data_IF_866680501838
#
_entry.id   IF_866680501838
#
_cell.length_a   1.000
_cell.length_b   1.000
_cell.length_c   1.000
_cell.angle_alpha   90.00
_cell.angle_beta   90.00
_cell.angle_gamma   90.00
#
_symmetry.space_group_name_H-M   'P 1'
#
loop_
_entity.id
_entity.type
_entity.pdbx_description
1 polymer ?
#
# COMPACT_ATOMS: atom_id res chain seq x y z
N UNK A 1 15.15 2.13 2.32
CA UNK A 1 14.05 3.39 3.04
C UNK A 1 14.23 2.87 4.99
N UNK A 2 14.15 1.68 5.19
CA UNK A 2 14.50 1.42 6.19
C UNK A 2 15.96 1.66 7.38
N UNK A 3 17.12 1.45 6.07
CA UNK A 3 18.64 2.00 6.12
C UNK A 3 18.23 3.35 6.72
N UNK A 4 17.19 4.19 6.37
CA UNK A 4 17.56 5.89 6.60
C UNK A 4 16.77 6.03 7.87
N UNK A 5 15.38 5.62 8.41
CA UNK A 5 14.98 5.95 9.53
C UNK A 5 16.02 4.79 10.68
N UNK A 6 16.57 5.04 11.38
CA UNK A 6 17.63 4.41 12.08
C UNK A 6 16.98 4.32 13.67
N UNK A 7 16.99 3.39 14.00
CA UNK A 7 16.61 2.89 15.50
C UNK A 7 17.15 3.87 16.82
N UNK A 8 18.47 3.91 16.39
CA UNK A 8 19.30 4.89 17.56
C UNK A 8 20.39 5.76 16.36
N UNK A 9 20.50 6.86 17.60
CA UNK A 9 21.21 7.84 17.15
C UNK A 9 22.82 7.69 16.90
N UNK A 10 22.86 8.12 15.47
CA UNK A 10 24.27 7.85 15.47
C UNK A 10 25.58 8.64 16.08
N UNK A 11 26.63 7.75 16.65
CA UNK A 11 27.70 8.95 17.54
C UNK A 11 28.23 9.55 17.03
N UNK A 12 27.91 9.59 15.74
CA UNK A 12 28.92 10.94 14.72
C UNK A 12 28.14 12.36 15.25
N UNK A 13 26.47 12.16 15.42
CA UNK A 13 25.71 13.35 15.35
C UNK A 13 25.59 13.79 16.73
N UNK A 14 25.27 15.13 17.04
CA UNK A 14 24.48 15.71 18.03
C UNK A 14 22.96 15.28 18.89
N UNK A 15 22.58 15.42 19.74
CA UNK A 15 21.49 15.28 20.62
C UNK A 15 20.25 15.98 19.50
N UNK A 16 20.29 17.12 19.64
CA UNK A 16 19.75 18.30 19.22
C UNK A 16 19.70 18.00 17.50
N UNK A 17 20.82 18.47 16.61
CA UNK A 17 20.34 17.84 15.47
C UNK A 17 19.95 16.41 15.13
N UNK A 18 20.29 15.35 15.47
CA UNK A 18 19.44 14.24 15.72
C UNK A 18 17.69 14.53 15.80
N UNK A 19 17.43 15.13 16.77
CA UNK A 19 15.71 15.48 17.49
C UNK A 19 15.12 16.16 15.97
N UNK A 20 15.92 17.20 15.70
CA UNK A 20 15.58 18.21 14.73
C UNK A 20 15.23 17.37 13.71
N UNK A 21 15.87 16.06 12.72
CA UNK A 21 16.33 15.83 11.97
C UNK A 21 14.94 14.54 12.11
N UNK A 22 14.06 14.23 13.42
CA UNK A 22 13.38 13.35 13.54
C UNK A 22 12.03 13.90 13.46
N UNK A 23 12.30 15.17 13.68
CA UNK A 23 10.76 15.75 14.33
C UNK A 23 10.42 16.64 12.31
N UNK A 24 11.67 16.89 11.51
CA UNK A 24 11.48 17.23 9.92
C UNK A 24 10.88 15.67 9.39
N UNK A 25 11.32 14.51 10.12
CA UNK A 25 10.95 13.37 9.33
C UNK A 25 9.48 12.84 9.38
N UNK A 26 9.08 13.53 10.63
CA UNK A 26 7.44 12.87 11.34
C UNK A 26 6.71 14.27 10.56
N UNK A 27 7.29 15.23 10.93
CA UNK A 27 6.14 16.59 9.82
C UNK A 27 6.15 16.07 8.37
N UNK A 28 7.19 15.79 7.75
CA UNK A 28 7.38 15.46 5.77
C UNK A 28 6.50 14.27 5.98
N UNK A 29 5.91 13.23 7.01
CA UNK A 29 5.54 12.14 6.72
C UNK A 29 4.62 12.58 6.41
N UNK A 30 4.28 13.12 8.27
CA UNK A 30 2.13 13.55 7.95
C UNK A 30 1.81 14.47 6.57
N UNK A 31 2.41 15.13 6.16
CA UNK A 31 2.45 15.78 5.25
C UNK A 31 2.02 15.28 3.81
N UNK A 32 2.66 14.01 3.65
CA UNK A 32 2.25 13.12 2.43
C UNK A 32 1.12 12.71 2.54
N UNK A 33 0.20 12.37 3.98
CA UNK A 33 -0.98 11.45 4.25
C UNK A 33 -1.75 12.53 4.00
N UNK A 34 -3.23 11.61 3.65
CA UNK A 34 -4.29 12.24 3.81
C UNK A 34 -5.01 12.02 5.18
N UNK A 35 -6.12 13.38 5.48
CA UNK A 35 -6.22 13.58 6.39
C UNK A 35 -7.03 12.51 7.17
N UNK A 36 -7.70 11.36 6.67
CA UNK A 36 -7.87 10.47 7.56
C UNK A 36 -7.28 9.18 7.93
N UNK A 37 -5.66 9.58 7.20
CA UNK A 37 -4.52 8.72 8.01
C UNK A 37 -3.95 9.04 8.69
N UNK A 38 -3.95 10.70 8.61
CA UNK A 38 -2.72 11.29 9.87
C UNK A 38 -3.62 11.60 10.91
N UNK A 39 -4.90 11.07 10.90
CA UNK A 39 -5.83 10.97 12.30
C UNK A 39 -5.33 9.84 13.03
N UNK A 40 -5.22 8.83 12.07
CA UNK A 40 -4.65 7.09 12.48
C UNK A 40 -3.21 7.56 13.05
N UNK A 41 -2.59 8.37 13.06
CA UNK A 41 -1.11 8.53 13.46
C UNK A 41 -0.77 9.47 14.09
N UNK A 42 -1.39 10.17 14.40
CA UNK A 42 -1.55 11.64 15.12
C UNK A 42 -0.79 11.77 16.46
N UNK A 43 -1.16 10.50 17.44
CA UNK A 43 -0.60 10.57 18.33
C UNK A 43 1.20 9.82 18.81
N UNK A 44 1.44 9.53 17.57
CA UNK A 44 2.60 8.66 16.84
C UNK A 44 3.98 9.91 17.17
N UNK A 45 4.93 10.06 18.14
CA UNK A 45 6.26 11.07 17.78
C UNK A 45 6.96 10.95 17.03
N UNK A 46 7.39 9.16 17.34
CA UNK A 46 9.05 8.87 16.57
C UNK A 46 8.08 8.69 15.23
N UNK A 47 9.01 9.38 14.00
CA UNK A 47 9.00 8.51 12.70
C UNK A 47 8.89 7.51 12.62
N UNK A 48 9.76 6.26 12.89
CA UNK A 48 9.86 4.91 13.24
C UNK A 48 8.83 4.16 13.80
N UNK A 49 7.83 4.43 14.44
CA UNK A 49 6.79 4.37 15.04
C UNK A 49 5.50 4.31 13.92
N UNK A 50 5.77 5.45 13.36
CA UNK A 50 4.95 5.79 12.16
C UNK A 50 4.82 5.74 11.11
N UNK A 51 6.48 4.96 10.50
CA UNK A 51 6.60 4.36 9.48
C UNK A 51 5.61 2.51 9.59
N UNK A 52 6.69 1.96 11.08
CA UNK A 52 5.97 0.46 10.90
C UNK A 52 4.63 0.38 11.23
N UNK A 53 3.74 1.62 11.92
CA UNK A 53 2.13 1.53 11.68
C UNK A 53 1.86 2.09 10.32
N UNK A 54 2.22 2.55 9.24
CA UNK A 54 2.03 2.69 8.14
C UNK A 54 2.41 1.45 7.24
N UNK A 55 3.12 0.56 7.46
CA UNK A 55 3.83 -0.84 7.10
C UNK A 55 2.51 -1.44 7.50
N UNK A 56 2.29 -1.57 8.67
CA UNK A 56 1.68 -2.90 9.43
C UNK A 56 0.16 -2.50 8.90
N UNK A 57 -0.09 -1.19 8.59
CA UNK A 57 -1.52 -0.70 8.01
C UNK A 57 -1.67 -1.08 6.65
N UNK A 58 -0.97 -0.87 6.03
CA UNK A 58 -1.26 -0.91 4.36
C UNK A 58 -0.27 -1.94 3.39
N UNK A 59 0.74 -2.25 3.90
CA UNK A 59 1.72 -3.86 3.77
C UNK A 59 1.56 -5.05 4.44
N UNK A 60 0.09 -4.97 5.45
CA UNK A 60 0.01 -5.80 6.35
C UNK A 60 0.04 -7.08 5.14
N UNK A 61 0.18 -8.13 5.25
CA UNK A 61 0.03 -9.40 4.64
C UNK A 61 -1.50 -9.80 5.51
N UNK A 62 -1.89 -9.46 6.23
CA UNK A 62 -2.89 -10.07 6.66
C UNK A 62 -4.19 -10.86 5.67
N UNK A 63 -4.91 -11.59 6.77
CA UNK A 63 -6.17 -12.86 5.88
C UNK A 63 -7.19 -11.65 5.45
N UNK A 64 -7.79 -10.09 6.09
CA UNK A 64 -8.55 -9.43 5.56
C UNK A 64 -7.63 -9.00 4.33
N UNK A 65 -6.91 -7.96 4.41
CA UNK A 65 -6.21 -7.85 2.90
C UNK A 65 -5.95 -8.56 1.64
N UNK A 66 -5.98 -9.70 1.90
CA UNK A 66 -5.94 -10.83 1.16
C UNK A 66 -7.19 -11.67 0.62
N UNK A 67 -8.18 -11.63 1.45
CA UNK A 67 -9.47 -11.43 0.84
C UNK A 67 -10.16 -10.44 0.49
N UNK A 68 -9.80 -9.52 0.42
CA UNK A 68 -10.42 -8.22 0.46
C UNK A 68 -9.76 -7.52 -1.40
N UNK A 69 -8.77 -8.26 -2.36
CA UNK A 69 -7.69 -7.87 -3.38
C UNK A 69 -8.47 -9.10 -3.71
N UNK A 70 -8.75 -10.70 -3.38
CA UNK A 70 -9.56 -11.55 -3.70
C UNK A 70 -10.84 -11.61 -4.48
N UNK A 71 -11.93 -10.78 -3.65
CA UNK A 71 -13.30 -10.12 -3.69
C UNK A 71 -13.23 -9.40 -4.86
N UNK A 72 -12.15 -8.35 -5.00
CA UNK A 72 -11.81 -7.24 -5.89
C UNK A 72 -11.73 -7.84 -7.47
N UNK A 73 -10.94 -9.26 -7.43
CA UNK A 73 -10.33 -9.54 -8.38
C UNK A 73 -11.69 -9.99 -9.03
N UNK A 74 -12.70 -11.10 -8.26
CA UNK A 74 -13.32 -11.78 -8.49
C UNK A 74 -14.70 -11.08 -9.04
N UNK A 75 -14.97 -10.13 -7.99
CA UNK A 75 -16.03 -8.95 -8.25
C UNK A 75 -15.96 -7.75 -9.69
N UNK A 76 -14.26 -7.86 -10.17
CA UNK A 76 -14.21 -7.40 -11.11
C UNK A 76 -14.73 -7.65 -12.72
N UNK A 77 -15.40 -6.45 -13.06
CA UNK A 77 -16.36 -6.64 -14.56
C UNK A 77 -16.03 -5.00 -15.55
N UNK A 78 -15.87 -5.66 -16.50
CA UNK A 78 -16.03 -4.28 -17.46
C UNK A 78 -17.22 -3.94 -18.13
N UNK A 79 -17.57 -2.72 -18.19
CA UNK A 79 -18.78 -2.15 -18.76
C UNK A 79 -18.97 -2.55 -20.34
N UNK A 80 -19.82 -2.43 -20.55
CA UNK A 80 -19.90 -2.69 -22.23
C UNK A 80 -19.36 -1.42 -22.83
N UNK A 81 -19.48 -0.50 -22.58
CA UNK A 81 -18.87 0.70 -23.40
C UNK A 81 -17.07 0.72 -23.14
N UNK A 82 -16.68 0.35 -22.48
CA UNK A 82 -15.43 -0.05 -21.40
C UNK A 82 -14.39 0.03 -22.32
N UNK A 83 -13.51 0.58 -22.18
CA UNK A 83 -11.82 0.52 -22.63
C UNK A 83 -11.35 -0.50 -21.98
N UNK A 84 -11.43 -1.96 -23.31
CA UNK A 84 -10.37 -2.99 -22.37
C UNK A 84 -8.72 -2.69 -22.23
N UNK A 85 -8.15 -1.94 -22.52
CA UNK A 85 -6.85 -1.41 -21.98
C UNK A 85 -6.83 -1.00 -20.84
N UNK A 86 -8.03 -0.04 -20.33
CA UNK A 86 -7.41 0.90 -19.31
C UNK A 86 -8.32 -0.89 -17.79
N UNK A 87 -9.28 -2.05 -18.36
CA UNK A 87 -9.88 -2.87 -17.91
C UNK A 87 -8.53 -3.81 -17.34
N UNK A 88 -7.90 -4.60 -18.39
CA UNK A 88 -6.98 -4.74 -18.43
C UNK A 88 -5.63 -4.35 -17.07
N UNK A 89 -5.41 -3.26 -17.28
CA UNK A 89 -4.18 -2.41 -16.79
C UNK A 89 -4.93 -2.60 -14.91
N UNK A 90 -6.04 -1.84 -15.06
CA UNK A 90 -6.77 -2.81 -13.35
C UNK A 90 -6.83 -4.14 -13.52
N UNK A 91 -7.05 -5.02 -13.94
CA UNK A 91 -6.83 -6.21 -13.93
C UNK A 91 -5.40 -6.43 -12.80
N UNK A 92 -4.38 -6.26 -14.27
CA UNK A 92 -3.06 -6.22 -13.26
C UNK A 92 -2.27 -6.01 -12.77
N UNK A 93 -3.04 -4.51 -12.24
CA UNK A 93 -2.40 -3.95 -10.66
C UNK A 93 -3.28 -4.75 -9.49
N UNK A 94 -4.59 -5.26 -9.62
CA UNK A 94 -4.86 -6.16 -8.70
C UNK A 94 -4.03 -7.29 -8.27
N UNK A 95 -3.62 -8.12 -9.53
CA UNK A 95 -2.43 -9.29 -9.39
C UNK A 95 -1.69 -9.04 -9.13
N UNK A 96 -0.67 -7.49 -9.21
CA UNK A 96 0.71 -6.97 -8.82
C UNK A 96 0.24 -6.70 -7.40
N UNK A 97 -1.23 -6.06 -6.54
CA UNK A 97 -1.05 -6.15 -5.35
C UNK A 97 -1.02 -7.77 -4.87
N UNK A 98 -1.92 -8.52 -5.03
CA UNK A 98 -2.13 -10.10 -4.54
C UNK A 98 -0.63 -10.50 -4.93
N UNK A 99 0.39 -10.57 -5.66
CA UNK A 99 1.78 -10.91 -5.90
C UNK A 99 2.62 -9.90 -4.56
N UNK A 100 2.06 -9.22 -4.26
CA UNK A 100 2.64 -8.39 -2.71
C UNK A 100 2.42 -8.95 -1.47
N UNK A 101 1.47 -9.35 -1.17
CA UNK A 101 0.74 -10.49 -0.50
C UNK A 101 1.14 -11.72 -0.60
N UNK A 102 1.97 -12.15 -1.25
CA UNK A 102 2.26 -13.40 -1.38
C UNK A 102 1.03 -14.31 -1.79
N UNK A 103 -0.14 -13.74 -2.57
CA UNK A 103 -1.05 -14.75 -3.00
C UNK A 103 -1.11 -14.50 -5.03
N UNK A 104 -0.71 -16.17 -5.27
CA UNK A 104 -0.89 -16.25 -6.74
C UNK A 104 -2.15 -16.93 -7.29
N UNK A 105 -2.26 -16.34 -8.26
CA UNK A 105 -3.30 -16.40 -8.83
C UNK A 105 -3.04 -17.59 -10.23
N UNK A 106 -3.23 -18.85 -10.34
CA UNK A 106 -3.22 -19.96 -11.40
C UNK A 106 -4.15 -19.37 -12.76
N UNK A 107 -5.25 -19.09 -12.86
CA UNK A 107 -6.49 -19.08 -13.35
C UNK A 107 -6.73 -17.71 -14.02
N UNK A 108 -5.50 -16.56 -14.08
CA UNK A 108 -5.70 -15.53 -14.64
C UNK A 108 -6.34 -15.22 -15.86
N UNK A 109 -6.09 -16.15 -16.81
CA UNK A 109 -6.71 -15.82 -18.23
C UNK A 109 -7.90 -16.56 -18.03
N UNK A 110 -8.49 -17.25 -17.44
CA UNK A 110 -9.60 -17.39 -17.99
C UNK A 110 -10.66 -16.40 -16.71
N UNK A 111 -9.95 -15.38 -15.17
CA UNK A 111 -10.69 -14.93 -14.59
C UNK A 111 -11.14 -13.59 -15.69
N UNK A 112 -10.02 -13.22 -15.95
CA UNK A 112 -9.87 -12.06 -17.03
C UNK A 112 -10.96 -12.45 -18.47
N UNK A 113 -10.86 -13.48 -18.98
CA UNK A 113 -12.01 -13.88 -19.94
C UNK A 113 -13.86 -13.71 -19.16
N UNK A 114 -13.41 -14.06 -17.84
CA UNK A 114 -14.74 -13.95 -16.79
C UNK A 114 -15.34 -12.57 -16.87
N UNK A 115 -14.33 -11.98 -16.65
CA UNK A 115 -14.65 -10.25 -16.83
C UNK A 115 -15.30 -9.57 -17.71
N UNK A 116 -14.84 -9.93 -18.81
CA UNK A 116 -15.16 -8.96 -20.09
C UNK A 116 -16.84 -9.41 -20.13
N UNK A 117 -17.46 -8.39 -20.83
CA UNK A 117 -18.62 -8.19 -21.54
C UNK A 117 -18.62 -9.56 -22.53
N UNK A 118 -19.73 -10.19 -22.87
CA UNK A 118 -20.00 -11.08 -24.14
C UNK A 118 -19.62 -10.21 -25.38
N UNK A 119 -20.08 -9.19 -25.79
CA UNK A 119 -19.23 -8.64 -26.91
C UNK A 119 -18.19 -8.81 -26.82
N UNK A 120 -16.97 -9.54 -26.72
CA UNK A 120 -15.64 -9.63 -26.70
C UNK A 120 -15.03 -11.47 -26.93
#
# INVERSE_FOLDING_TARGET
>A
MKKVLLKKKPDKLKKDDWADMQDQAVSTIQLCLSDDITNQVMNITTCMEMWDKLEKMYMSKSLSSKLYLKQKLYGLKMVETGNLIAHVNKFNQIIGHLGRVDVKIEDKAMILLCSLPPQF
#
